data_IF_101911603794
#
_entry.id   IF_101911603794
#
_cell.length_a   1.000
_cell.length_b   1.000
_cell.length_c   1.000
_cell.angle_alpha   90.00
_cell.angle_beta   90.00
_cell.angle_gamma   90.00
#
_symmetry.space_group_name_H-M   'P 1'
#
loop_
_entity.id
_entity.type
_entity.pdbx_description
1 polymer ?
#
# COMPACT_ATOMS: atom_id res chain seq x y z
N UNK A 1 -8.81 -3.54 -5.52
CA UNK A 1 -8.98 -3.36 -3.97
C UNK A 1 -7.22 -3.71 -3.22
N UNK A 2 -7.17 -2.97 -2.78
CA UNK A 2 -5.61 -2.64 -2.04
C UNK A 2 -5.90 -3.43 -0.51
N UNK A 3 -6.01 -4.67 -0.37
CA UNK A 3 -6.40 -5.48 1.07
C UNK A 3 -4.79 -6.36 1.09
N UNK A 4 -4.72 -6.79 2.63
CA UNK A 4 -3.49 -7.48 2.83
C UNK A 4 -3.61 -8.76 2.22
N UNK A 5 -3.97 -9.07 1.86
CA UNK A 5 -4.10 -10.00 0.71
C UNK A 5 -3.61 -9.79 -0.75
N UNK A 6 -4.04 -8.90 -1.19
CA UNK A 6 -2.81 -7.83 -2.36
C UNK A 6 -1.40 -7.77 -1.94
N UNK A 7 -1.37 -7.44 -0.36
CA UNK A 7 -0.19 -6.66 -0.19
C UNK A 7 0.84 -7.89 0.79
N UNK A 8 0.31 -8.85 0.72
CA UNK A 8 1.19 -10.26 1.34
C UNK A 8 1.50 -10.85 -0.46
N UNK A 9 0.83 -10.69 -1.51
CA UNK A 9 1.68 -11.19 -2.83
C UNK A 9 2.29 -10.52 -3.23
N UNK A 10 2.10 -8.98 -2.79
CA UNK A 10 3.46 -8.00 -3.51
C UNK A 10 4.70 -7.85 -2.65
N UNK A 11 4.73 -9.08 -1.33
CA UNK A 11 5.59 -8.68 -0.54
C UNK A 11 6.84 -9.63 -1.07
N UNK A 12 5.70 -10.80 -1.55
CA UNK A 12 6.91 -12.23 -1.90
C UNK A 12 6.95 -11.75 -3.10
N UNK A 13 6.54 -11.29 -4.20
CA UNK A 13 6.86 -11.10 -5.24
C UNK A 13 8.25 -10.39 -5.09
N UNK A 14 8.05 -9.74 -4.78
CA UNK A 14 9.44 -8.21 -4.40
C UNK A 14 10.69 -8.90 -3.45
N UNK A 15 10.12 -9.76 -2.76
CA UNK A 15 11.26 -11.24 -2.38
C UNK A 15 11.51 -11.84 -3.17
N UNK A 16 11.38 -12.10 -4.63
CA UNK A 16 11.40 -12.96 -5.41
C UNK A 16 11.32 -14.59 -4.99
N UNK A 17 10.42 -14.79 -3.84
CA UNK A 17 9.55 -15.72 -3.26
C UNK A 17 8.63 -16.29 -3.62
N UNK A 18 8.55 -17.98 -4.19
CA UNK A 18 7.60 -18.43 -4.96
C UNK A 18 6.75 -18.84 -3.43
N UNK A 19 5.05 -19.20 -3.68
CA UNK A 19 4.12 -19.45 -2.70
C UNK A 19 4.38 -20.89 -1.60
N UNK A 20 5.34 -21.65 -2.30
CA UNK A 20 5.48 -23.00 -1.36
C UNK A 20 7.05 -22.68 -0.62
N UNK A 21 8.09 -21.33 -1.07
CA UNK A 21 9.12 -21.04 -0.16
C UNK A 21 8.62 -20.21 0.75
N UNK A 22 7.15 -19.56 0.32
CA UNK A 22 7.47 -18.39 1.71
C UNK A 22 6.68 -19.12 2.50
N UNK A 23 5.41 -19.85 1.95
CA UNK A 23 4.75 -21.06 3.15
C UNK A 23 6.11 -21.69 4.04
N UNK A 24 6.88 -22.51 3.55
CA UNK A 24 8.09 -23.22 4.52
C UNK A 24 8.60 -22.53 5.04
N UNK A 25 8.99 -21.11 4.70
CA UNK A 25 9.37 -19.78 5.86
C UNK A 25 8.60 -19.48 7.12
N UNK A 26 7.37 -19.52 6.96
CA UNK A 26 6.52 -18.90 7.63
C UNK A 26 5.68 -20.34 8.64
N UNK A 27 5.97 -21.58 8.42
CA UNK A 27 5.33 -22.76 8.90
C UNK A 27 3.91 -22.77 8.49
N UNK A 28 3.58 -22.98 7.30
CA UNK A 28 2.14 -23.14 6.63
C UNK A 28 2.07 -24.04 5.28
N UNK A 29 1.10 -24.71 5.06
CA UNK A 29 1.00 -25.13 4.24
C UNK A 29 0.89 -24.14 2.87
N UNK A 30 1.39 -24.80 1.39
CA UNK A 30 1.10 -23.43 0.20
C UNK A 30 0.02 -23.43 0.45
N UNK A 31 -1.10 -24.44 0.44
CA UNK A 31 -2.40 -23.81 0.10
C UNK A 31 -3.15 -22.64 1.05
N UNK A 32 -2.81 -22.54 2.21
CA UNK A 32 -2.94 -21.73 3.29
C UNK A 32 -2.36 -20.04 3.17
N UNK A 33 -1.13 -20.43 2.41
CA UNK A 33 -0.92 -19.08 1.93
C UNK A 33 -1.46 -18.38 0.61
N UNK A 34 -2.02 -19.33 -0.69
CA UNK A 34 -2.08 -19.36 -1.46
C UNK A 34 -3.87 -18.56 -1.19
N UNK A 35 -4.49 -19.29 0.12
CA UNK A 35 -5.96 -18.62 0.38
C UNK A 35 -5.84 -17.54 1.08
N UNK A 36 -4.77 -16.96 1.69
CA UNK A 36 -4.26 -15.77 2.13
C UNK A 36 -3.89 -14.48 0.96
N UNK A 37 -2.95 -14.71 -0.42
CA UNK A 37 -3.29 -14.42 -1.07
C UNK A 37 -4.16 -13.99 -1.68
N UNK A 38 -5.37 -14.67 -1.95
CA UNK A 38 -6.70 -14.53 -2.18
C UNK A 38 -7.84 -14.13 -1.58
N UNK A 39 -7.42 -13.34 -0.44
CA UNK A 39 -8.51 -13.37 0.53
C UNK A 39 -9.73 -14.04 1.21
N UNK A 40 -9.15 -15.38 1.12
CA UNK A 40 -10.45 -16.40 1.31
C UNK A 40 -10.11 -16.28 2.82
N UNK A 41 -9.03 -16.49 3.00
CA UNK A 41 -8.82 -16.53 4.52
C UNK A 41 -7.80 -15.50 4.85
N UNK A 42 -7.72 -15.09 6.38
CA UNK A 42 -6.77 -13.71 6.73
C UNK A 42 -5.67 -14.53 7.67
N UNK A 43 -4.48 -14.50 7.29
CA UNK A 43 -3.34 -14.56 8.36
C UNK A 43 -3.74 -13.80 9.62
N UNK A 44 -3.47 -14.92 10.74
CA UNK A 44 -3.10 -13.93 12.34
C UNK A 44 -1.88 -13.11 12.08
N UNK A 45 -1.72 -12.55 13.66
CA UNK A 45 -0.91 -12.05 13.77
C UNK A 45 0.40 -12.19 13.95
N UNK A 46 0.43 -13.35 14.39
CA UNK A 46 2.19 -14.59 14.37
C UNK A 46 2.67 -14.39 12.54
N UNK A 47 1.66 -14.93 11.75
CA UNK A 47 1.70 -15.20 10.43
C UNK A 47 2.10 -13.97 9.62
N UNK A 48 1.24 -12.71 10.40
CA UNK A 48 2.03 -11.01 9.89
C UNK A 48 3.24 -10.80 10.06
N UNK A 49 3.69 -11.03 10.98
CA UNK A 49 5.09 -10.65 11.47
C UNK A 49 5.96 -11.90 11.20
N UNK A 50 5.39 -13.01 10.81
CA UNK A 50 6.79 -14.05 10.41
C UNK A 50 6.12 -13.66 8.55
N UNK A 51 5.49 -13.28 7.62
CA UNK A 51 5.79 -12.80 6.30
C UNK A 51 5.75 -11.48 5.86
N UNK A 52 6.21 -10.41 7.27
CA UNK A 52 7.34 -9.12 7.21
C UNK A 52 8.36 -9.48 7.72
N UNK A 53 9.08 -10.70 8.20
CA UNK A 53 10.19 -10.89 8.37
C UNK A 53 10.79 -11.50 7.37
N UNK A 54 9.84 -12.62 6.42
CA UNK A 54 10.46 -13.21 5.62
C UNK A 54 10.46 -12.42 3.78
N UNK A 55 9.63 -11.23 4.22
CA UNK A 55 9.47 -10.96 2.81
C UNK A 55 10.35 -9.62 2.78
N UNK A 56 10.93 -9.04 4.15
CA UNK A 56 11.98 -8.01 4.78
C UNK A 56 11.22 -6.52 4.34
N UNK A 57 10.19 -6.33 5.03
CA UNK A 57 8.99 -5.33 4.56
C UNK A 57 8.25 -5.16 6.30
N UNK A 58 7.44 -4.43 6.46
CA UNK A 58 7.40 -3.90 8.03
C UNK A 58 5.82 -4.37 8.54
N UNK A 59 5.27 -4.80 9.02
CA UNK A 59 3.82 -5.28 9.36
C UNK A 59 3.14 -4.65 9.16
N UNK A 60 3.39 -2.89 9.64
CA UNK A 60 1.98 -1.43 9.15
C UNK A 60 2.30 -1.78 7.64
N UNK A 61 3.54 -1.69 6.87
CA UNK A 61 3.44 -1.76 5.25
C UNK A 61 1.94 -2.89 4.66
N UNK A 62 2.54 -4.19 5.71
CA UNK A 62 1.37 -5.08 5.34
C UNK A 62 -0.33 -4.90 5.66
N UNK A 63 -0.19 -4.26 6.66
CA UNK A 63 -1.64 -3.28 7.01
C UNK A 63 -1.98 -2.33 6.72
N UNK A 64 -1.22 -1.63 6.20
CA UNK A 64 -1.71 -0.18 5.63
C UNK A 64 -2.87 -0.72 5.18
N UNK A 65 -4.02 0.15 5.45
CA UNK A 65 -4.68 -0.03 4.81
C UNK A 65 -4.60 1.35 3.38
N UNK A 66 -5.32 1.10 2.20
CA UNK A 66 -4.66 2.34 0.62
C UNK A 66 -5.43 3.11 1.64
N UNK A 67 -4.82 4.10 2.05
CA UNK A 67 -5.78 5.91 2.13
C UNK A 67 -7.00 5.51 2.11
N UNK A 68 -7.85 5.85 2.43
CA UNK A 68 -9.60 5.98 2.56
C UNK A 68 -9.64 7.24 2.00
N UNK A 69 -9.47 7.64 0.39
CA UNK A 69 -9.76 8.85 -0.46
C UNK A 69 -11.36 8.10 -0.81
N UNK A 70 -12.08 6.99 -0.21
CA UNK A 70 -13.41 7.03 -0.16
C UNK A 70 -14.74 8.79 0.37
N UNK A 71 -13.55 9.67 1.20
CA UNK A 71 -14.02 10.03 1.70
C UNK A 71 -13.29 11.91 1.17
N UNK A 72 -13.02 11.55 -0.37
CA UNK A 72 -12.92 13.01 -0.88
C UNK A 72 -13.99 13.29 -1.54
N UNK A 73 -14.16 14.13 -1.54
CA UNK A 73 -15.10 14.89 -2.95
C UNK A 73 -14.67 14.25 -3.94
N UNK A 74 -15.84 13.65 -5.37
CA UNK A 74 -15.23 13.16 -5.91
C UNK A 74 -14.31 13.82 -7.39
N UNK A 75 -14.15 15.48 -6.74
CA UNK A 75 -13.14 16.14 -7.18
C UNK A 75 -11.59 15.95 -7.25
N UNK A 76 -11.64 15.54 -5.82
CA UNK A 76 -10.24 15.27 -5.40
C UNK A 76 -9.69 13.67 -6.18
N UNK A 77 -10.26 13.07 -5.78
CA UNK A 77 -10.48 11.48 -6.63
C UNK A 77 -9.80 11.32 -8.28
N UNK A 78 -10.49 12.42 -8.59
CA UNK A 78 -9.95 12.43 -10.23
C UNK A 78 -8.99 13.38 -10.60
N UNK A 79 -8.71 14.00 -9.77
CA UNK A 79 -7.15 14.87 -9.56
C UNK A 79 -6.43 14.08 -9.12
N UNK A 80 -6.12 13.14 -7.97
CA UNK A 80 -5.24 12.39 -7.69
C UNK A 80 -5.16 11.13 -9.05
N UNK A 81 -6.23 10.69 -9.50
CA UNK A 81 -5.65 10.01 -10.76
C UNK A 81 -5.17 10.14 -11.66
N UNK A 82 -4.93 12.01 -12.22
CA UNK A 82 -4.40 12.91 -13.30
C UNK A 82 -3.10 12.78 -12.74
N UNK A 83 -2.83 13.39 -11.39
CA UNK A 83 -1.90 13.30 -10.71
C UNK A 83 -0.83 12.22 -10.47
N UNK A 84 -0.89 10.68 -10.43
CA UNK A 84 -0.76 9.52 -10.28
C UNK A 84 0.17 9.44 -11.67
N UNK A 85 -0.22 9.74 -12.99
CA UNK A 85 0.33 9.21 -14.01
C UNK A 85 1.09 10.52 -14.88
N UNK A 86 1.00 11.47 -13.91
CA UNK A 86 2.35 12.31 -14.38
C UNK A 86 4.01 11.68 -14.34
N UNK A 87 4.42 12.62 -14.78
CA UNK A 87 5.85 12.72 -14.68
C UNK A 87 6.59 12.63 -13.64
N UNK A 88 7.48 12.53 -13.50
CA UNK A 88 8.06 13.13 -12.31
C UNK A 88 8.60 14.67 -12.07
N UNK A 89 8.58 14.94 -13.33
CA UNK A 89 9.24 16.47 -13.29
C UNK A 89 7.74 17.39 -12.91
N UNK A 90 6.36 16.63 -13.78
CA UNK A 90 5.69 17.37 -13.43
C UNK A 90 4.93 17.39 -12.17
N UNK A 91 4.89 16.41 -11.31
CA UNK A 91 4.80 16.52 -10.13
C UNK A 91 5.28 17.42 -9.27
N UNK A 92 6.69 17.75 -9.35
CA UNK A 92 7.18 18.71 -9.05
C UNK A 92 6.52 20.21 -8.96
N UNK A 93 6.33 20.27 -10.41
CA UNK A 93 5.50 21.51 -10.62
C UNK A 93 3.91 21.99 -9.57
N UNK A 94 3.69 20.59 -9.36
CA UNK A 94 2.33 21.05 -8.99
C UNK A 94 2.54 20.53 -7.29
N UNK A 95 3.52 20.60 -6.72
CA UNK A 95 3.85 20.67 -5.39
C UNK A 95 4.46 21.74 -4.93
N UNK A 96 4.62 22.39 -6.25
CA UNK A 96 5.20 23.86 -5.83
C UNK A 96 4.02 24.88 -5.82
N UNK A 97 3.13 25.10 -6.63
CA UNK A 97 1.88 25.57 -6.71
C UNK A 97 1.03 25.03 -5.59
N UNK A 98 0.58 23.98 -5.25
CA UNK A 98 0.08 23.80 -4.08
C UNK A 98 0.64 24.27 -3.09
N UNK A 99 1.97 24.61 -2.59
CA UNK A 99 2.82 25.58 -1.32
C UNK A 99 2.23 26.64 -1.38
N UNK A 100 2.50 27.31 -2.48
CA UNK A 100 2.33 28.13 -2.87
C UNK A 100 1.22 28.95 -2.69
N UNK A 101 -0.13 27.98 -2.96
CA UNK A 101 -1.53 28.38 -2.71
C UNK A 101 -2.09 28.17 -1.21
N UNK A 102 -1.47 27.18 -0.62
CA UNK A 102 -1.59 26.92 0.99
C UNK A 102 -1.22 28.06 1.41
N UNK A 103 0.22 28.76 1.21
CA UNK A 103 0.97 29.67 1.98
C UNK A 103 -0.06 30.92 1.98
N UNK A 104 -0.39 31.37 1.11
CA UNK A 104 -1.49 32.31 0.69
C UNK A 104 -2.86 32.78 2.19
N UNK A 105 -3.36 30.88 2.37
CA UNK A 105 -4.46 31.12 3.11
C UNK A 105 -3.72 31.28 4.39
N UNK A 106 -2.21 31.08 5.13
CA UNK A 106 -1.69 31.49 6.24
C UNK A 106 -1.36 32.93 6.57
N UNK A 107 -1.39 33.86 5.06
CA UNK A 107 -1.35 35.19 5.44
C UNK A 107 -2.28 36.12 5.25
N UNK A 108 -3.86 35.09 4.86
CA UNK A 108 -4.79 36.56 5.05
C UNK A 108 -5.62 35.76 6.28
N UNK A 109 -5.22 34.92 7.15
CA UNK A 109 -5.84 34.32 8.74
C UNK A 109 -5.44 35.24 9.41
N UNK A 110 -4.20 36.48 9.36
CA UNK A 110 -3.36 37.14 10.30
C UNK A 110 -3.95 38.83 10.38
#
# INVERSE_FOLDING_TARGET
>A
MSGIADKIRQARHLAGLSQEKLADVVGVKRVTLAAWETGRNEPNSEHIRKIALACGVTTDWLLEMPEDFTGMANDARAIAEKIARLKPEDKLMIERLLTALSADDKAAAK
#
